data_IF_530128153137
#
_entry.id   IF_530128153137
#
_cell.length_a   1.000
_cell.length_b   1.000
_cell.length_c   1.000
_cell.angle_alpha   90.00
_cell.angle_beta   90.00
_cell.angle_gamma   90.00
#
_symmetry.space_group_name_H-M   'P 1'
#
loop_
_entity.id
_entity.type
_entity.pdbx_description
1 polymer ?
#
# COMPACT_ATOMS: atom_id res chain seq x y z
N UNK A 1 21.25 37.19 11.10
CA UNK A 1 19.93 36.44 12.32
C UNK A 1 19.64 35.68 12.56
N UNK A 2 20.22 34.80 13.00
CA UNK A 2 20.07 33.45 13.60
C UNK A 2 18.71 33.13 14.19
N UNK A 3 17.39 32.65 13.49
CA UNK A 3 16.36 32.73 13.96
C UNK A 3 16.05 31.48 15.12
N UNK A 4 15.44 31.82 15.85
CA UNK A 4 15.09 31.36 17.24
C UNK A 4 14.31 30.04 17.14
N UNK A 5 14.91 29.09 16.29
CA UNK A 5 14.02 27.66 16.10
C UNK A 5 13.62 26.77 17.40
N UNK A 6 14.70 26.80 17.84
CA UNK A 6 13.86 25.60 19.42
C UNK A 6 12.63 26.34 19.84
N UNK A 7 12.09 27.30 20.04
CA UNK A 7 10.92 27.96 20.73
C UNK A 7 10.08 28.21 19.64
N UNK A 8 9.83 28.13 18.54
CA UNK A 8 8.70 27.67 17.44
C UNK A 8 8.26 26.38 17.51
N UNK A 9 9.29 25.56 17.24
CA UNK A 9 9.14 23.41 17.00
C UNK A 9 8.60 23.52 18.54
N UNK A 10 8.92 24.08 19.77
CA UNK A 10 8.14 23.17 20.57
C UNK A 10 6.66 23.78 20.51
N UNK A 11 6.90 25.19 20.06
CA UNK A 11 5.20 25.60 20.14
C UNK A 11 4.01 24.79 19.59
N UNK A 12 4.69 24.46 18.00
CA UNK A 12 3.73 23.51 17.25
C UNK A 12 3.54 22.05 17.54
N UNK A 13 5.03 21.57 18.45
CA UNK A 13 4.34 20.27 18.80
C UNK A 13 3.80 20.38 20.02
N UNK A 14 3.89 21.48 20.71
CA UNK A 14 2.53 21.43 22.08
C UNK A 14 1.40 21.44 21.62
N UNK A 15 1.20 22.65 20.38
CA UNK A 15 -0.26 22.56 19.90
C UNK A 15 -0.53 21.25 18.92
N UNK A 16 0.22 20.88 18.26
CA UNK A 16 -0.09 19.59 17.80
C UNK A 16 -0.38 18.02 18.53
N UNK A 17 0.38 18.26 19.74
CA UNK A 17 -0.51 17.28 21.37
C UNK A 17 -1.44 17.50 21.72
N UNK A 18 -1.91 18.45 21.81
CA UNK A 18 -3.01 19.43 22.07
C UNK A 18 -4.47 18.95 21.03
N UNK A 19 -3.95 19.13 19.68
CA UNK A 19 -4.46 18.34 18.76
C UNK A 19 -5.04 17.00 18.69
N UNK A 20 -3.99 16.35 19.24
CA UNK A 20 -4.39 14.78 19.37
C UNK A 20 -5.20 14.03 20.39
N UNK A 21 -4.65 15.04 21.23
CA UNK A 21 -5.74 14.75 23.10
C UNK A 21 -7.42 15.61 22.55
N UNK A 22 -7.50 16.28 21.47
CA UNK A 22 -8.89 16.22 20.71
C UNK A 22 -9.35 15.33 20.33
N UNK A 23 -8.61 15.07 19.61
CA UNK A 23 -8.60 13.52 18.60
C UNK A 23 -9.13 12.28 19.39
N UNK A 24 -8.11 12.12 20.14
CA UNK A 24 -8.45 11.06 21.55
C UNK A 24 -9.43 10.94 22.06
N UNK A 25 -10.14 11.87 22.37
CA UNK A 25 -11.74 11.98 22.77
C UNK A 25 -12.77 12.04 22.24
N UNK A 26 -12.70 11.58 20.83
CA UNK A 26 -13.60 11.69 19.92
C UNK A 26 -13.77 10.63 19.00
N UNK A 27 -14.72 10.32 18.95
CA UNK A 27 -14.76 9.16 18.00
C UNK A 27 -14.53 9.36 16.08
N UNK A 28 -14.31 9.07 15.12
CA UNK A 28 -14.11 8.79 14.09
C UNK A 28 -15.51 9.47 13.14
N UNK A 29 -15.29 10.63 12.64
CA UNK A 29 -16.63 11.47 11.91
C UNK A 29 -16.97 12.41 12.41
N UNK A 30 -16.41 12.63 14.07
CA UNK A 30 -16.97 13.81 14.93
C UNK A 30 -15.74 14.73 14.56
N UNK A 31 -16.45 16.36 14.51
CA UNK A 31 -15.77 17.54 14.13
C UNK A 31 -15.02 17.96 15.42
N UNK A 32 -14.26 18.55 14.73
CA UNK A 32 -12.72 19.17 16.04
C UNK A 32 -12.96 20.74 15.70
N UNK A 33 -12.41 21.55 16.45
CA UNK A 33 -12.56 23.09 16.36
C UNK A 33 -11.75 23.59 15.07
N UNK A 34 -12.49 24.65 14.31
CA UNK A 34 -11.56 25.00 13.48
C UNK A 34 -10.27 25.65 13.67
N UNK A 35 -9.66 25.96 12.96
CA UNK A 35 -8.03 26.87 12.84
C UNK A 35 -8.21 27.82 13.87
N UNK A 36 -9.40 28.35 13.49
CA UNK A 36 -9.73 29.94 14.20
C UNK A 36 -9.93 29.68 15.62
N UNK A 37 -10.84 28.68 16.02
CA UNK A 37 -11.28 28.55 16.70
C UNK A 37 -9.97 27.48 18.19
N UNK A 38 -9.05 26.99 17.64
CA UNK A 38 -7.72 26.35 17.75
C UNK A 38 -6.93 27.53 17.84
N UNK A 39 -6.79 28.80 17.51
CA UNK A 39 -5.95 29.51 17.83
C UNK A 39 -6.32 30.39 19.10
N UNK A 40 -7.90 30.44 19.07
CA UNK A 40 -8.05 31.40 20.57
C UNK A 40 -7.99 30.24 21.82
N UNK A 41 -8.07 29.30 21.98
CA UNK A 41 -8.07 28.05 22.49
C UNK A 41 -7.08 27.69 23.22
N UNK A 42 -5.49 27.82 22.20
CA UNK A 42 -4.15 27.08 22.72
C UNK A 42 -3.71 28.55 22.69
N UNK A 43 -3.95 29.98 22.76
CA UNK A 43 -3.34 31.04 22.38
C UNK A 43 -2.37 30.98 21.78
N UNK A 44 -1.87 30.43 19.80
CA UNK A 44 -1.00 30.44 19.33
C UNK A 44 -1.12 30.70 17.77
N UNK A 45 -0.40 31.59 17.68
CA UNK A 45 -0.53 32.17 16.37
C UNK A 45 -1.31 31.04 14.61
N UNK A 46 -2.07 31.47 13.73
CA UNK A 46 -2.63 30.82 12.74
C UNK A 46 -1.90 30.05 11.99
N UNK A 47 -0.58 30.20 11.73
CA UNK A 47 0.47 29.84 10.70
C UNK A 47 1.05 28.69 12.02
N UNK A 48 0.87 28.78 13.18
CA UNK A 48 1.75 27.66 14.25
C UNK A 48 0.15 26.86 14.04
N UNK A 49 -0.70 26.71 14.30
CA UNK A 49 -1.89 25.77 14.41
C UNK A 49 -2.27 25.08 12.72
N UNK A 50 -1.85 25.55 11.96
CA UNK A 50 -2.09 25.32 10.50
C UNK A 50 -0.99 24.22 10.34
N UNK A 51 0.46 24.61 10.66
CA UNK A 51 1.41 23.93 10.63
C UNK A 51 1.04 22.11 11.45
N UNK A 52 0.72 22.43 13.03
CA UNK A 52 0.52 21.19 13.37
C UNK A 52 -1.04 20.33 13.12
N UNK A 53 -1.75 21.12 12.45
CA UNK A 53 -3.02 19.91 12.08
C UNK A 53 -2.70 19.84 10.09
N UNK A 54 -1.58 20.41 9.97
CA UNK A 54 -0.92 19.60 8.44
C UNK A 54 -0.50 18.46 9.15
N UNK A 55 0.79 18.33 10.10
CA UNK A 55 1.25 17.08 10.51
C UNK A 55 0.13 16.06 10.87
N UNK A 56 -0.92 16.29 11.31
CA UNK A 56 -2.01 15.37 11.93
C UNK A 56 -2.85 15.21 10.83
N UNK A 57 -3.39 15.68 9.95
CA UNK A 57 -4.20 15.35 8.35
C UNK A 57 -2.77 14.44 7.57
N UNK A 58 -1.76 14.96 7.76
CA UNK A 58 -0.46 14.15 6.89
C UNK A 58 -0.23 12.36 7.48
N UNK A 59 -0.50 12.67 9.05
CA UNK A 59 -0.56 11.35 9.79
C UNK A 59 -1.91 10.83 9.81
N UNK A 60 -3.19 10.99 8.78
CA UNK A 60 -3.95 10.29 8.66
C UNK A 60 -4.86 10.33 10.05
N UNK A 61 -4.98 11.60 11.11
CA UNK A 61 -5.61 11.41 11.85
C UNK A 61 -6.75 12.38 12.19
N UNK A 62 -6.64 13.46 10.98
CA UNK A 62 -7.87 14.19 10.68
C UNK A 62 -8.08 14.67 9.01
N UNK A 63 -9.01 15.05 8.73
CA UNK A 63 -9.37 14.90 7.45
C UNK A 63 -10.35 16.03 7.47
N UNK A 64 -9.99 17.25 6.35
CA UNK A 64 -10.86 18.41 6.08
C UNK A 64 -11.28 18.32 4.70
N UNK A 65 -12.72 18.70 5.05
CA UNK A 65 -13.43 18.60 4.36
C UNK A 65 -14.40 20.17 4.15
N UNK A 66 -13.73 20.20 3.09
CA UNK A 66 -13.77 21.68 1.86
C UNK A 66 -15.40 22.33 2.72
N UNK A 67 -15.45 23.57 2.88
CA UNK A 67 -16.99 24.08 3.15
C UNK A 67 -17.38 23.72 4.60
N UNK A 68 -17.20 22.60 5.04
CA UNK A 68 -17.61 21.64 6.44
C UNK A 68 -16.96 21.54 7.39
N UNK A 69 -15.08 21.92 7.64
CA UNK A 69 -14.33 21.85 8.58
C UNK A 69 -13.41 20.84 8.60
N UNK A 70 -12.73 20.26 9.70
CA UNK A 70 -12.32 19.27 10.14
C UNK A 70 -12.67 18.23 10.72
N UNK A 71 -12.97 16.65 10.30
CA UNK A 71 -12.97 15.78 11.47
C UNK A 71 -11.97 14.80 11.79
N UNK A 72 -12.81 14.17 12.98
CA UNK A 72 -11.48 12.79 13.46
C UNK A 72 -11.68 11.91 11.72
N UNK A 73 -10.21 11.31 11.53
CA UNK A 73 -10.16 10.56 10.22
C UNK A 73 -11.04 8.78 10.60
N UNK A 74 -11.22 8.36 9.79
CA UNK A 74 -11.45 6.93 10.03
C UNK A 74 -10.06 6.01 10.68
N UNK A 75 -10.27 5.35 11.52
CA UNK A 75 -9.29 4.76 12.11
C UNK A 75 -8.51 4.05 11.09
N UNK A 76 -6.90 3.74 11.13
CA UNK A 76 -6.47 3.00 10.29
C UNK A 76 -6.32 1.67 10.19
N UNK A 77 -6.64 1.06 8.95
CA UNK A 77 -6.29 -0.01 8.46
C UNK A 77 -5.24 -1.04 8.97
N UNK A 78 -5.76 -2.05 10.16
CA UNK A 78 -4.08 -2.52 10.64
C UNK A 78 -4.29 -4.15 9.98
N UNK A 79 -3.44 -4.02 9.39
CA UNK A 79 -2.51 -5.32 9.11
C UNK A 79 -1.85 -6.11 9.82
N UNK A 80 -1.95 -6.98 10.46
CA UNK A 80 -0.96 -7.60 11.66
C UNK A 80 -0.48 -8.74 10.41
N UNK A 81 1.54 -8.52 10.61
CA UNK A 81 1.88 -9.59 10.13
C UNK A 81 2.14 -10.85 11.10
N UNK A 82 1.31 -11.81 11.05
CA UNK A 82 1.63 -12.65 11.97
C UNK A 82 2.62 -13.97 11.05
N UNK A 83 4.08 -14.61 11.86
CA UNK A 83 4.38 -15.53 11.11
C UNK A 83 3.05 -16.93 10.93
N UNK A 84 3.50 -17.64 9.33
CA UNK A 84 2.03 -18.61 9.49
C UNK A 84 1.00 -18.14 9.10
N UNK A 85 0.41 -16.77 8.91
CA UNK A 85 -1.26 -16.49 8.28
C UNK A 85 -0.49 -16.62 7.08
N UNK A 86 -1.57 -17.23 6.58
CA UNK A 86 -2.18 -17.89 4.96
C UNK A 86 -3.11 -16.94 4.03
N UNK A 87 -3.38 -15.95 4.68
CA UNK A 87 -3.89 -15.02 3.95
C UNK A 87 -3.17 -13.11 3.92
N UNK A 88 -1.74 -14.08 3.26
CA UNK A 88 -1.38 -12.99 2.30
C UNK A 88 -2.06 -11.96 1.52
N UNK A 89 -2.89 -12.34 0.53
CA UNK A 89 -3.60 -12.08 -0.52
C UNK A 89 -4.84 -10.45 -0.28
N UNK A 90 -5.78 -11.18 1.14
CA UNK A 90 -6.75 -9.81 1.38
C UNK A 90 -5.91 -9.79 3.06
N UNK A 91 -5.41 -8.06 3.09
CA UNK A 91 -5.12 -8.03 4.80
C UNK A 91 -6.56 -8.30 5.61
N UNK A 92 -6.68 -9.06 6.64
CA UNK A 92 -7.58 -9.55 7.85
C UNK A 92 -7.97 -8.30 8.83
N UNK A 93 -7.86 -6.81 7.87
CA UNK A 93 -8.47 -5.80 8.08
C UNK A 93 -9.82 -5.51 8.32
N UNK A 94 -10.11 -4.73 9.39
CA UNK A 94 -11.76 -3.95 9.07
C UNK A 94 -12.14 -2.86 7.71
N UNK A 95 -13.63 -3.68 7.42
CA UNK A 95 -14.17 -2.77 6.74
C UNK A 95 -14.52 -3.93 5.37
N UNK A 96 -15.30 -3.41 4.27
CA UNK A 96 -15.37 -4.52 3.39
C UNK A 96 -14.72 -4.42 2.17
N UNK A 97 -14.00 -5.38 1.98
CA UNK A 97 -12.58 -4.72 0.76
C UNK A 97 -13.44 -5.58 -0.32
N UNK A 98 -12.54 -4.74 -1.67
CA UNK A 98 -13.25 -4.68 -2.83
C UNK A 98 -11.84 -4.45 -4.37
N UNK A 99 -12.17 -4.54 -5.35
CA UNK A 99 -11.35 -4.78 -6.28
C UNK A 99 -11.93 -4.03 -7.45
N UNK A 100 -11.40 -3.46 -7.64
CA UNK A 100 -11.45 -2.60 -9.73
C UNK A 100 -10.49 -2.77 -9.95
N UNK A 101 -10.43 -3.78 -11.67
CA UNK A 101 -9.76 -4.20 -12.22
C UNK A 101 -9.38 -2.69 -13.42
N UNK A 102 -7.74 -2.59 -13.53
CA UNK A 102 -7.54 -1.15 -13.79
C UNK A 102 -6.91 -1.95 -15.45
N UNK A 103 -6.42 -2.95 -15.45
CA UNK A 103 -5.80 -3.47 -16.65
C UNK A 103 -5.78 -5.50 -16.05
N UNK A 104 -6.14 -6.16 -17.36
CA UNK A 104 -5.83 -7.67 -17.63
C UNK A 104 -5.34 -8.19 -18.51
N UNK A 105 -4.04 -8.59 -18.76
CA UNK A 105 -3.42 -8.91 -19.59
C UNK A 105 -2.02 -9.83 -19.83
N UNK A 106 -2.22 -10.50 -20.70
CA UNK A 106 -1.24 -11.37 -20.84
C UNK A 106 -0.06 -11.11 -21.49
N UNK A 107 1.35 -10.46 -21.22
CA UNK A 107 2.09 -10.10 -21.55
C UNK A 107 4.30 -11.26 -21.34
N UNK A 108 4.85 -10.87 -22.30
CA UNK A 108 6.29 -11.28 -21.95
C UNK A 108 7.00 -10.26 -20.95
N UNK A 109 7.08 -11.52 -19.36
CA UNK A 109 8.17 -11.23 -18.37
C UNK A 109 9.21 -10.09 -18.62
N UNK A 110 10.25 -9.76 -19.70
CA UNK A 110 10.87 -8.89 -19.83
C UNK A 110 11.93 -9.55 -18.43
N UNK A 111 13.27 -8.57 -18.84
CA UNK A 111 14.39 -8.77 -17.81
C UNK A 111 13.96 -8.65 -16.29
N UNK A 112 13.22 -7.49 -15.89
CA UNK A 112 12.67 -7.30 -14.63
C UNK A 112 12.28 -8.52 -13.64
N UNK A 113 11.15 -8.92 -13.95
CA UNK A 113 9.90 -9.90 -13.70
C UNK A 113 10.68 -10.75 -14.25
N UNK A 114 11.51 -11.63 -15.07
CA UNK A 114 11.93 -12.65 -15.18
C UNK A 114 12.68 -13.09 -14.30
N UNK A 115 13.43 -12.51 -13.75
CA UNK A 115 14.84 -12.32 -12.95
C UNK A 115 13.99 -12.98 -11.37
N UNK A 116 13.05 -12.24 -11.01
CA UNK A 116 12.11 -11.89 -9.62
C UNK A 116 11.64 -13.27 -10.00
N UNK A 117 10.43 -13.56 -10.94
CA UNK A 117 10.26 -14.99 -11.09
C UNK A 117 11.04 -16.33 -11.81
N UNK A 118 12.32 -15.78 -12.06
CA UNK A 118 12.84 -17.27 -11.82
C UNK A 118 12.70 -17.72 -13.54
N UNK A 119 12.37 -17.00 -14.65
CA UNK A 119 12.30 -17.62 -15.71
C UNK A 119 12.30 -16.68 -16.97
N UNK A 120 12.84 -17.13 -17.92
CA UNK A 120 13.02 -16.25 -19.09
C UNK A 120 12.51 -15.23 -19.47
N UNK A 121 12.85 -14.52 -19.55
CA UNK A 121 12.29 -12.71 -20.12
C UNK A 121 11.22 -13.11 -21.27
N UNK A 122 11.61 -13.87 -22.25
CA UNK A 122 10.45 -14.51 -22.71
C UNK A 122 9.29 -15.19 -22.91
N UNK A 123 9.00 -15.78 -21.78
CA UNK A 123 7.70 -16.06 -21.05
C UNK A 123 7.16 -15.41 -21.12
N UNK A 124 5.94 -15.93 -20.74
CA UNK A 124 4.53 -15.17 -20.84
C UNK A 124 4.07 -15.51 -19.07
N UNK A 125 3.78 -14.10 -18.34
CA UNK A 125 2.84 -13.80 -17.60
C UNK A 125 1.24 -13.45 -17.32
N UNK A 126 0.95 -13.37 -16.43
CA UNK A 126 -0.72 -12.47 -16.97
C UNK A 126 0.46 -11.49 -15.78
N UNK A 127 -0.57 -10.29 -16.21
CA UNK A 127 -0.30 -8.74 -15.58
C UNK A 127 -1.53 -8.32 -15.14
N UNK A 128 -1.78 -7.98 -14.20
CA UNK A 128 -3.55 -7.81 -13.62
C UNK A 128 -2.59 -6.06 -12.72
N UNK A 129 -3.22 -5.73 -13.29
CA UNK A 129 -3.17 -3.81 -12.25
C UNK A 129 -4.72 -3.54 -11.82
N UNK A 130 -5.00 -3.60 -10.76
CA UNK A 130 -5.71 -3.45 -9.76
C UNK A 130 -5.74 -2.48 -8.79
N UNK A 131 -7.10 -1.69 -8.43
CA UNK A 131 -7.33 -0.61 -7.35
C UNK A 131 -7.87 -1.25 -6.41
N UNK A 132 -7.69 -1.21 -5.20
CA UNK A 132 -8.29 -2.03 -3.69
C UNK A 132 -8.76 -0.72 -3.05
N UNK A 133 -10.66 -0.98 -2.83
CA UNK A 133 -10.94 -0.24 -2.40
C UNK A 133 -11.27 -0.77 -0.92
N UNK A 134 -11.70 -0.02 0.58
CA UNK A 134 -12.38 -0.27 1.38
C UNK A 134 -13.65 0.41 1.77
N UNK A 135 -14.35 0.03 1.96
CA UNK A 135 -15.69 0.86 2.42
C UNK A 135 -16.27 1.40 1.08
N UNK A 136 -15.53 1.27 -0.42
CA UNK A 136 -15.75 1.86 -1.17
C UNK A 136 -14.70 2.82 -1.79
N UNK A 137 -13.73 3.33 -0.58
CA UNK A 137 -12.59 4.02 -0.90
C UNK A 137 -11.66 3.98 -1.35
N UNK A 138 -10.82 4.29 -1.97
CA UNK A 138 -9.47 3.75 -2.69
C UNK A 138 -8.52 3.49 -1.24
N UNK A 139 -7.74 2.72 -1.18
CA UNK A 139 -6.73 2.18 -0.42
C UNK A 139 -5.38 1.89 -0.76
N UNK A 140 -5.55 0.46 -2.35
CA UNK A 140 -4.20 0.86 -2.24
C UNK A 140 -4.08 0.34 -4.44
N UNK A 141 -3.19 0.80 -4.98
CA UNK A 141 -2.50 0.18 -6.24
C UNK A 141 -2.27 -0.88 -6.04
N UNK A 142 -2.33 -2.14 -7.05
CA UNK A 142 -1.60 -3.17 -6.93
C UNK A 142 -1.11 -4.02 -8.25
N UNK A 143 -0.12 -4.19 -8.31
CA UNK A 143 0.40 -5.03 -9.82
C UNK A 143 0.91 -6.23 -9.85
N UNK A 144 0.15 -7.12 -10.16
CA UNK A 144 0.61 -8.75 -9.73
C UNK A 144 0.83 -9.49 -11.18
N UNK A 145 2.31 -10.18 -11.07
CA UNK A 145 2.81 -10.80 -12.22
C UNK A 145 2.63 -12.30 -11.98
N UNK A 146 2.08 -13.10 -12.76
CA UNK A 146 1.76 -14.05 -12.25
C UNK A 146 2.51 -15.01 -13.27
N UNK A 147 3.34 -16.23 -13.36
CA UNK A 147 3.51 -16.87 -14.48
C UNK A 147 2.03 -17.92 -15.21
N UNK A 148 1.81 -17.43 -16.35
CA UNK A 148 1.04 -17.95 -17.09
C UNK A 148 0.61 -18.87 -17.39
N UNK A 149 1.97 -19.84 -17.48
CA UNK A 149 1.60 -21.53 -17.34
C UNK A 149 1.13 -21.70 -15.74
N UNK A 150 1.05 -21.36 -15.17
CA UNK A 150 0.20 -21.61 -13.70
C UNK A 150 -1.24 -21.54 -13.63
N UNK A 151 -1.68 -20.77 -14.40
CA UNK A 151 -3.09 -20.18 -14.34
C UNK A 151 -3.34 -20.18 -15.71
N UNK A 152 -3.69 -21.38 -16.71
CA UNK A 152 -4.47 -21.55 -17.74
C UNK A 152 -5.37 -20.92 -18.05
N UNK A 153 -5.74 -19.90 -18.62
CA UNK A 153 -7.42 -19.39 -19.26
C UNK A 153 -8.06 -18.84 -17.15
N UNK A 154 -7.22 -18.15 -16.69
CA UNK A 154 -7.44 -17.54 -16.20
C UNK A 154 -8.13 -15.85 -16.43
N UNK A 155 -9.03 -15.77 -15.76
CA UNK A 155 -10.01 -14.45 -16.02
C UNK A 155 -9.98 -13.56 -15.26
N UNK A 156 -10.25 -12.11 -15.70
CA UNK A 156 -10.32 -10.85 -14.94
C UNK A 156 -11.61 -11.47 -13.92
N UNK A 157 -12.74 -11.74 -14.60
CA UNK A 157 -13.62 -12.14 -13.75
C UNK A 157 -13.37 -12.56 -11.73
N UNK A 158 -12.81 -13.88 -12.42
CA UNK A 158 -12.17 -14.85 -11.19
C UNK A 158 -11.18 -13.85 -10.56
N UNK A 159 -10.65 -12.84 -10.91
CA UNK A 159 -9.45 -11.91 -9.96
C UNK A 159 -10.54 -10.63 -9.03
N UNK A 160 -11.47 -10.44 -9.38
CA UNK A 160 -12.46 -9.90 -8.93
C UNK A 160 -13.62 -10.73 -7.76
N UNK A 161 -13.56 -11.30 -7.83
CA UNK A 161 -14.65 -12.12 -6.79
C UNK A 161 -13.96 -12.36 -5.66
N UNK A 162 -12.74 -13.09 -5.45
CA UNK A 162 -12.00 -14.02 -4.93
C UNK A 162 -10.70 -14.00 -4.03
N UNK A 163 -10.05 -14.64 -3.27
CA UNK A 163 -8.80 -14.28 -3.13
C UNK A 163 -7.99 -15.70 -4.14
N UNK A 164 -6.94 -14.59 -4.87
CA UNK A 164 -5.83 -15.52 -5.65
C UNK A 164 -5.26 -16.54 -5.18
N UNK A 165 -5.06 -16.70 -4.40
CA UNK A 165 -4.55 -17.92 -3.59
C UNK A 165 -5.53 -19.36 -3.13
N UNK A 166 -6.67 -19.44 -3.10
CA UNK A 166 -8.09 -19.97 -3.14
C UNK A 166 -7.82 -20.38 -4.42
N UNK A 167 -8.36 -19.53 -5.68
CA UNK A 167 -8.58 -19.87 -6.72
C UNK A 167 -7.10 -20.32 -7.44
N UNK A 168 -6.06 -19.91 -7.30
CA UNK A 168 -4.20 -20.74 -7.87
C UNK A 168 -4.82 -21.76 -6.98
N UNK A 169 -4.89 -22.15 -5.87
CA UNK A 169 -5.21 -23.68 -5.51
C UNK A 169 -6.23 -24.63 -5.27
N UNK A 170 -7.30 -24.05 -5.57
CA UNK A 170 -8.67 -24.92 -6.10
C UNK A 170 -8.72 -25.29 -8.00
N UNK A 171 -8.58 -24.45 -8.50
CA UNK A 171 -8.01 -24.30 -10.18
C UNK A 171 -7.14 -24.93 -10.65
N UNK A 172 -6.45 -24.43 -9.94
CA UNK A 172 -4.92 -24.56 -10.77
C UNK A 172 -4.01 -25.62 -10.18
N UNK A 173 -4.57 -26.49 -8.94
CA UNK A 173 -3.60 -27.21 -7.93
C UNK A 173 -2.25 -26.62 -7.57
N UNK A 174 -2.43 -25.43 -7.72
CA UNK A 174 -0.47 -24.61 -7.01
C UNK A 174 -0.78 -23.86 -6.09
N UNK A 175 -0.39 -25.13 -5.10
CA UNK A 175 -0.41 -24.95 -3.37
C UNK A 175 1.20 -23.51 -3.04
N UNK A 176 0.63 -22.13 -2.55
CA UNK A 176 1.73 -21.68 -2.07
C UNK A 176 2.23 -21.88 -0.63
N UNK A 177 3.16 -21.49 -0.70
CA UNK A 177 3.59 -21.89 0.72
C UNK A 177 4.71 -20.87 1.69
N UNK A 178 4.98 -20.15 0.71
CA UNK A 178 6.27 -18.97 1.54
C UNK A 178 5.91 -17.80 0.38
N UNK A 179 6.08 -16.79 0.92
CA UNK A 179 6.30 -15.32 0.55
C UNK A 179 7.44 -14.37 0.91
N UNK A 180 8.23 -14.03 0.71
CA UNK A 180 8.91 -13.36 0.93
C UNK A 180 8.73 -11.34 0.55
N UNK A 181 8.62 -10.71 1.67
CA UNK A 181 8.20 -9.11 1.78
C UNK A 181 8.91 -8.17 2.07
N UNK A 182 9.09 -7.33 1.39
CA UNK A 182 9.23 -5.77 1.47
C UNK A 182 8.72 -4.83 1.92
N UNK A 183 8.94 -3.81 2.45
CA UNK A 183 8.32 -3.05 3.06
C UNK A 183 8.51 -1.30 2.99
N UNK A 184 8.59 -0.87 2.02
CA UNK A 184 9.23 0.53 2.32
C UNK A 184 8.49 1.96 2.24
N UNK A 185 9.26 2.99 2.68
CA UNK A 185 8.30 4.07 2.68
C UNK A 185 8.30 4.81 1.24
N UNK A 186 7.42 5.13 0.68
CA UNK A 186 7.58 6.06 -0.54
C UNK A 186 6.49 7.13 -0.58
N UNK A 187 6.48 8.15 -1.53
CA UNK A 187 5.51 8.87 -1.70
C UNK A 187 4.52 8.48 -3.19
N UNK A 188 3.43 8.75 -3.32
CA UNK A 188 2.62 8.72 -4.39
C UNK A 188 2.79 10.03 -5.57
N UNK A 189 2.82 9.53 -6.80
CA UNK A 189 3.36 10.22 -8.04
C UNK A 189 1.83 11.05 -7.97
N UNK A 190 1.86 11.76 -9.32
CA UNK A 190 0.78 12.34 -10.24
C UNK A 190 -0.11 11.38 -10.44
N UNK A 191 0.23 10.51 -11.25
CA UNK A 191 -0.95 9.46 -11.56
C UNK A 191 -1.33 8.36 -10.50
N UNK A 192 -0.58 8.05 -10.13
CA UNK A 192 -1.35 7.71 -8.56
C UNK A 192 -2.07 8.07 -7.45
N UNK A 193 -1.71 9.61 -7.22
CA UNK A 193 -2.69 10.15 -6.56
C UNK A 193 -3.74 10.51 -7.27
N UNK A 194 -4.12 10.77 -8.16
CA UNK A 194 -5.57 10.86 -9.00
C UNK A 194 -5.98 9.28 -8.95
N UNK A 195 -5.47 8.13 -8.81
CA UNK A 195 -6.13 7.14 -8.69
C UNK A 195 -6.69 6.85 -7.22
N UNK A 196 -5.50 7.00 -6.45
CA UNK A 196 -6.01 7.18 -4.84
C UNK A 196 -6.78 8.00 -4.21
N UNK A 197 -7.48 9.24 -4.73
CA UNK A 197 -7.99 10.14 -4.18
C UNK A 197 -7.05 11.19 -3.29
N UNK A 198 -5.81 11.29 -3.33
CA UNK A 198 -4.67 11.38 -2.72
C UNK A 198 -4.34 12.38 -3.34
N UNK A 199 -3.53 13.88 -2.40
CA UNK A 199 -2.66 15.07 -2.92
C UNK A 199 -1.27 14.24 -3.61
N UNK A 200 -1.19 14.65 -4.73
CA UNK A 200 0.45 14.78 -4.88
C UNK A 200 1.84 14.44 -4.14
N UNK A 201 2.57 13.10 -3.83
CA UNK A 201 3.68 13.42 -2.72
C UNK A 201 3.25 12.87 -1.70
N UNK A 202 1.75 12.73 -1.51
CA UNK A 202 1.36 12.21 -0.31
C UNK A 202 2.14 11.00 0.72
N UNK A 203 2.12 10.67 1.50
CA UNK A 203 3.19 9.32 2.47
C UNK A 203 2.18 7.88 1.83
N UNK A 204 3.46 7.18 1.68
CA UNK A 204 2.58 5.75 0.78
C UNK A 204 3.87 4.46 1.93
N UNK A 205 3.14 3.53 1.73
CA UNK A 205 4.17 1.94 1.94
C UNK A 205 4.10 1.07 0.66
N UNK A 206 5.03 1.58 -0.32
CA UNK A 206 5.59 0.58 -1.27
C UNK A 206 5.65 -1.06 -0.44
N UNK A 207 5.13 -2.15 -1.23
CA UNK A 207 5.19 -3.58 -0.61
C UNK A 207 5.71 -4.02 -2.03
N UNK A 208 6.96 -4.78 -1.79
CA UNK A 208 7.08 -6.38 -2.65
C UNK A 208 6.94 -7.15 -2.52
N UNK A 209 6.36 -8.53 -2.99
CA UNK A 209 6.09 -9.52 -2.50
C UNK A 209 6.33 -10.34 -3.55
N UNK A 210 7.22 -11.49 -3.40
CA UNK A 210 7.60 -12.88 -4.16
C UNK A 210 6.87 -13.57 -3.84
N UNK A 211 6.05 -14.50 -3.84
CA UNK A 211 5.34 -15.71 -3.28
C UNK A 211 5.80 -17.17 -4.28
N UNK A 212 6.11 -17.99 -3.03
CA UNK A 212 6.57 -19.44 -3.90
C UNK A 212 5.96 -20.54 -3.55
N UNK A 213 5.60 -21.81 -4.40
CA UNK A 213 4.88 -22.56 -4.30
C UNK A 213 5.58 -23.85 -3.19
N UNK A 214 5.05 -25.11 -2.95
CA UNK A 214 5.50 -26.08 -2.17
C UNK A 214 7.11 -26.50 -2.48
N UNK A 215 7.23 -26.52 -3.46
CA UNK A 215 8.45 -26.82 -4.53
C UNK A 215 9.62 -25.43 -4.27
N UNK A 216 9.27 -24.68 -3.95
CA UNK A 216 10.07 -22.94 -4.11
C UNK A 216 10.14 -22.43 -5.15
N UNK A 217 9.43 -22.79 -5.98
CA UNK A 217 8.95 -22.53 -7.48
C UNK A 217 8.72 -20.78 -7.08
N UNK A 218 8.32 -19.88 -7.69
CA UNK A 218 8.23 -18.54 -7.82
C UNK A 218 6.90 -18.58 -8.36
N UNK A 219 5.90 -18.10 -8.14
CA UNK A 219 4.70 -18.28 -8.65
C UNK A 219 3.80 -17.25 -8.87
N UNK A 220 4.31 -16.09 -7.95
CA UNK A 220 3.78 -14.61 -8.53
C UNK A 220 4.69 -13.22 -7.73
N UNK A 221 5.11 -12.46 -8.74
CA UNK A 221 5.74 -11.34 -8.17
C UNK A 221 4.54 -10.07 -7.61
N UNK A 222 4.73 -9.64 -6.22
CA UNK A 222 3.20 -8.50 -6.37
C UNK A 222 4.31 -7.00 -5.89
N UNK A 223 3.71 -6.07 -6.74
CA UNK A 223 3.98 -4.57 -6.23
C UNK A 223 2.97 -4.23 -6.01
N UNK A 224 2.96 -3.72 -4.95
CA UNK A 224 1.61 -2.76 -4.33
C UNK A 224 1.66 -0.89 -3.80
N UNK A 225 1.57 -0.01 -3.60
CA UNK A 225 1.45 1.12 -2.99
C UNK A 225 0.17 1.22 -2.68
N UNK A 226 0.18 1.50 -1.38
CA UNK A 226 -0.75 1.58 -0.18
C UNK A 226 -0.78 3.32 0.41
N UNK A 227 -2.16 3.63 0.60
CA UNK A 227 -2.12 4.94 1.42
C UNK A 227 -1.67 4.76 2.60
N UNK A 228 -0.37 6.21 2.37
CA UNK A 228 0.38 5.67 4.17
C UNK A 228 -0.65 6.31 5.43
N UNK A 229 -1.92 7.54 4.71
CA UNK A 229 -2.85 8.08 5.60
C UNK A 229 -3.91 7.40 6.09
N UNK A 230 -3.80 5.78 5.72
CA UNK A 230 -5.15 5.28 6.35
C UNK A 230 -5.06 3.46 6.26
N UNK A 231 -3.24 3.16 6.68
CA UNK A 231 -2.89 2.00 6.43
C UNK A 231 -1.89 1.82 7.60
N UNK A 232 -1.75 0.79 8.05
CA UNK A 232 -0.62 0.41 9.03
C UNK A 232 -0.69 -0.85 9.42
N UNK A 233 0.97 -1.06 9.25
CA UNK A 233 1.06 -2.48 9.88
C UNK A 233 1.59 -2.56 11.43
N UNK A 234 0.86 -3.68 12.03
CA UNK A 234 1.52 -4.06 13.27
C UNK A 234 2.24 -5.25 13.18
N UNK A 235 3.58 -5.24 14.09
CA UNK A 235 4.56 -7.20 13.95
C UNK A 235 4.47 -7.10 15.41
N UNK A 236 3.94 -8.08 16.20
CA UNK A 236 3.73 -8.72 17.54
C UNK A 236 5.48 -9.49 17.48
N UNK A 237 5.96 -9.46 18.15
CA UNK A 237 7.82 -9.52 19.00
C UNK A 237 7.53 -10.11 19.79
N UNK A 238 7.73 -11.47 19.78
CA UNK A 238 7.96 -12.15 21.10
C UNK A 238 9.38 -11.75 21.71
N UNK A 239 9.36 -11.25 22.95
CA UNK A 239 11.20 -11.10 23.56
C UNK A 239 11.44 -11.60 24.78
N UNK A 240 10.82 -13.01 24.84
CA UNK A 240 11.27 -13.94 25.53
C UNK A 240 12.33 -15.26 25.01
N UNK A 241 12.68 -15.95 25.31
CA UNK A 241 14.09 -16.45 25.96
C UNK A 241 13.66 -17.84 24.12
N UNK A 242 14.11 -17.91 22.85
CA UNK A 242 13.68 -18.63 21.59
C UNK A 242 13.25 -19.88 22.45
N UNK A 243 12.00 -19.96 22.18
CA UNK A 243 11.67 -21.52 21.95
C UNK A 243 12.66 -22.11 21.06
N UNK A 244 13.42 -23.02 21.34
CA UNK A 244 14.68 -24.09 20.24
C UNK A 244 13.94 -23.78 18.85
N UNK A 245 14.88 -23.27 18.24
CA UNK A 245 14.20 -23.11 16.92
C UNK A 245 14.94 -24.84 16.42
N UNK A 246 13.60 -25.22 15.58
CA UNK A 246 14.37 -26.19 14.79
C UNK A 246 15.42 -25.88 13.88
N UNK A 247 16.83 -26.93 13.74
CA UNK A 247 17.29 -26.77 13.61
C UNK A 247 17.21 -26.16 11.86
N UNK A 248 17.75 -24.97 11.57
CA UNK A 248 17.56 -24.25 10.29
C UNK A 248 18.43 -25.46 9.47
N UNK A 249 17.63 -25.65 8.47
CA UNK A 249 18.30 -26.41 7.21
C UNK A 249 18.75 -25.17 6.51
N UNK A 250 20.15 -24.78 6.17
CA UNK A 250 20.68 -24.41 5.61
C UNK A 250 19.90 -23.92 4.04
N UNK A 251 19.12 -23.83 3.77
CA UNK A 251 18.80 -22.72 2.87
C UNK A 251 18.55 -21.18 2.13
N UNK A 252 19.35 -21.33 1.35
CA UNK A 252 20.41 -19.97 0.87
C UNK A 252 19.16 -19.12 0.25
N UNK A 253 18.76 -18.64 1.53
CA UNK A 253 17.47 -17.64 1.13
C UNK A 253 18.15 -16.63 -0.01
N UNK A 254 17.19 -16.56 -1.28
CA UNK A 254 18.08 -15.04 -2.31
C UNK A 254 16.93 -14.30 -1.44
N UNK A 255 17.71 -13.45 -0.53
CA UNK A 255 17.12 -12.08 -0.41
C UNK A 255 17.01 -11.23 -1.77
N UNK A 256 15.69 -10.51 -1.77
CA UNK A 256 15.96 -8.95 -2.65
C UNK A 256 16.82 -7.99 -1.98
N UNK A 257 17.81 -8.20 -3.30
CA UNK A 257 18.95 -7.80 -3.20
C UNK A 257 18.92 -5.89 -2.66
N UNK A 258 19.71 -5.68 -2.12
CA UNK A 258 19.61 -3.88 -1.93
C UNK A 258 19.11 -3.05 -3.20
N UNK A 259 18.71 -2.30 -3.82
CA UNK A 259 19.04 -1.61 -4.80
C UNK A 259 18.15 -1.45 -6.10
N UNK A 260 17.52 -2.30 -6.79
CA UNK A 260 16.25 -2.26 -7.80
C UNK A 260 15.55 -1.87 -8.06
N UNK A 261 15.47 -0.46 -6.92
CA UNK A 261 13.99 0.11 -6.98
C UNK A 261 14.54 1.71 -7.54
N UNK A 262 14.31 1.76 -9.29
CA UNK A 262 13.75 2.81 -9.51
C UNK A 262 12.52 2.78 -9.91
N UNK A 263 12.17 4.13 -9.11
CA UNK A 263 10.46 4.78 -9.17
C UNK A 263 11.11 5.23 -10.96
N UNK A 264 9.60 4.93 -11.57
CA UNK A 264 8.96 5.27 -12.42
C UNK A 264 9.46 4.33 -13.28
N UNK A 265 8.79 3.34 -14.42
CA UNK A 265 8.67 2.75 -15.60
C UNK A 265 6.79 3.24 -15.33
N UNK A 266 6.57 4.32 -15.55
CA UNK A 266 4.75 4.18 -16.68
C UNK A 266 5.02 3.54 -17.36
N UNK A 267 3.73 2.38 -18.15
CA UNK A 267 3.97 1.54 -18.94
C UNK A 267 2.78 2.69 -19.68
N UNK A 268 3.59 3.52 -20.70
CA UNK A 268 2.96 4.14 -21.47
C UNK A 268 2.19 3.51 -22.68
N UNK A 269 1.34 3.08 -22.96
CA UNK A 269 0.29 2.53 -23.25
C UNK A 269 0.36 3.23 -25.23
N UNK A 270 1.25 2.82 -25.25
CA UNK A 270 1.22 3.24 -26.88
C UNK A 270 0.44 2.74 -27.94
N UNK A 271 -0.99 2.99 -27.78
CA UNK A 271 -1.79 3.55 -28.84
C UNK A 271 -1.87 4.07 -30.11
N UNK A 272 -0.74 3.60 -30.65
CA UNK A 272 -0.98 3.97 -32.05
C UNK A 272 -2.13 3.55 -33.26
N UNK A 273 -3.12 4.54 -32.97
CA UNK A 273 -4.26 4.66 -33.83
C UNK A 273 -4.01 5.16 -35.16
N UNK A 274 -3.62 4.09 -36.00
CA UNK A 274 -3.68 4.42 -37.61
C UNK A 274 -4.82 4.57 -38.07
N UNK A 275 -5.31 5.71 -38.42
CA UNK A 275 -6.53 6.59 -39.03
C UNK A 275 -5.83 6.71 -40.70
N UNK A 276 -5.86 5.69 -41.52
CA UNK A 276 -5.87 5.21 -42.87
C UNK A 276 -7.31 6.42 -43.14
N UNK A 277 -7.00 7.19 -43.84
CA UNK A 277 -8.53 8.08 -44.98
C UNK A 277 -7.79 7.34 -46.15
N UNK A 278 -8.71 6.77 -46.63
CA UNK A 278 -8.76 6.49 -47.99
C UNK A 278 -9.80 7.92 -48.80
N UNK A 279 -8.80 7.92 -50.31
CA UNK A 279 -9.74 9.27 -51.00
C UNK A 279 -10.35 8.65 -52.00
#
# INVERSE_FOLDING_TARGET
>A
MEADVPGAVLKRERTRDAVLELIESRSPGDAIPSERSLCALLGVSRPTVRAAVDEVVAAGLLVREHGRGMFVAPAKITQELVAGDRSLSVPRAAGTWSSRLLEFTTLQAGARVGRKLRMSPAAEIVYVARLRLVDGAPMAIEHLHIRAELVPGLSAQELESGDLYEHLRTRHDVHVREAVQAIEPTVVTRAEAKLLDVPELSPALLFERLTSDTTGRPVEYVHSLYRGDRYRIVSRLALGPAAEAAPDREGHHPGIPPGDFAHGDTITSSTRGDIQTGG
#
